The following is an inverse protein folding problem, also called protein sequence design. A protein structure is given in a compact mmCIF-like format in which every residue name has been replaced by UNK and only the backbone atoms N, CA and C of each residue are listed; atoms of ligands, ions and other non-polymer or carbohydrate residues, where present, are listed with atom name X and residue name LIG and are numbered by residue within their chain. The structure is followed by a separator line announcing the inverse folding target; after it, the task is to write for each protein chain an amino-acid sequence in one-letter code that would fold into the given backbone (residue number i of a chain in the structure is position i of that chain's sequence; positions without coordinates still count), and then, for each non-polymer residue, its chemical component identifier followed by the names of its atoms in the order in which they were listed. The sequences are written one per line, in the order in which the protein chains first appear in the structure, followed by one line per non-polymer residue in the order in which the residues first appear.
data_IF_680834519216
#
_entry.id   IF_680834519216
#
_cell.length_a   1.000
_cell.length_b   1.000
_cell.length_c   1.000
_cell.angle_alpha   90.00
_cell.angle_beta   90.00
_cell.angle_gamma   90.00
#
_symmetry.space_group_name_H-M   'P 1'
#
loop_
_entity.id
_entity.type
_entity.pdbx_description
1 polymer ?
#
# COMPACT_ATOMS: atom_id res chain seq x y z
N UNK A 1 -16.96 3.40 12.52
CA UNK A 1 -16.43 3.55 13.64
C UNK A 1 -14.77 4.24 13.44
N UNK A 2 -13.92 3.51 12.62
CA UNK A 2 -12.61 4.49 11.57
C UNK A 2 -13.33 5.87 11.84
N UNK A 3 -14.16 6.21 10.58
CA UNK A 3 -14.38 7.71 10.42
C UNK A 3 -15.00 8.39 11.73
N UNK A 4 -15.27 7.78 12.48
CA UNK A 4 -15.96 8.64 13.91
C UNK A 4 -15.01 8.63 14.82
N UNK A 5 -13.65 8.00 14.59
CA UNK A 5 -12.58 8.21 15.05
C UNK A 5 -11.85 9.46 14.53
N UNK A 6 -11.78 9.27 13.36
CA UNK A 6 -10.70 10.17 12.91
C UNK A 6 -11.18 11.52 12.64
N UNK A 7 -12.69 11.80 12.71
CA UNK A 7 -13.07 13.37 13.27
C UNK A 7 -12.37 13.65 14.32
N UNK A 8 -12.09 12.95 15.46
CA UNK A 8 -11.29 13.20 16.59
C UNK A 8 -9.72 13.15 16.44
N UNK A 9 -8.93 13.14 15.28
CA UNK A 9 -7.68 13.42 15.27
C UNK A 9 -7.26 13.85 14.59
N UNK A 10 -6.50 14.40 14.81
CA UNK A 10 -5.51 15.74 14.04
C UNK A 10 -4.72 14.75 12.51
N UNK A 11 -4.51 13.39 12.86
CA UNK A 11 -3.34 13.17 11.46
C UNK A 11 -4.31 11.16 11.54
N UNK A 12 -4.43 11.07 10.46
CA UNK A 12 -4.60 9.50 10.10
C UNK A 12 -3.57 9.05 9.45
N UNK A 13 -3.43 7.64 9.51
CA UNK A 13 -2.08 6.72 9.57
C UNK A 13 -2.57 5.76 9.18
N UNK A 14 -2.17 4.97 8.43
CA UNK A 14 -2.62 3.67 7.83
C UNK A 14 -1.52 2.69 7.68
N UNK A 15 -0.87 1.90 8.69
CA UNK A 15 0.30 1.23 8.74
C UNK A 15 0.63 -0.16 7.92
N UNK A 16 -0.79 -0.65 7.73
CA UNK A 16 -0.22 -1.93 7.05
C UNK A 16 -1.25 -2.36 6.14
N UNK A 17 -1.01 -3.75 4.70
CA UNK A 17 -1.52 -4.04 4.04
C UNK A 17 -1.76 -2.82 2.36
N UNK A 18 -2.74 -3.13 2.13
CA UNK A 18 -2.54 -2.47 0.29
C UNK A 18 -3.91 -2.24 0.34
N UNK A 19 -3.80 -2.58 -1.41
CA UNK A 19 -5.31 -2.11 -2.19
C UNK A 19 -6.43 -3.82 -1.95
N UNK A 20 -6.24 -4.46 -0.90
CA UNK A 20 -7.36 -5.85 -0.52
C UNK A 20 -7.99 -5.77 0.26
N UNK A 21 -8.02 -4.41 1.17
CA UNK A 21 -9.25 -4.60 2.10
C UNK A 21 -10.03 -3.48 1.54
N UNK A 22 -11.29 -3.50 1.33
CA UNK A 22 -12.13 -2.17 1.24
C UNK A 22 -12.72 -1.52 2.39
N UNK A 23 -13.52 -0.74 2.74
CA UNK A 23 -14.27 0.11 3.46
C UNK A 23 -15.04 0.88 3.15
N UNK A 24 -16.19 1.25 3.32
CA UNK A 24 -17.47 1.69 3.11
C UNK A 24 -17.72 3.03 3.45
N UNK A 25 -17.44 4.61 3.12
CA UNK A 25 -17.51 6.04 4.24
C UNK A 25 -19.18 6.68 3.70
N UNK A 26 -19.99 6.70 4.32
CA UNK A 26 -20.89 7.34 4.01
C UNK A 26 -20.71 9.24 4.46
N UNK A 27 -20.05 9.95 2.89
CA UNK A 27 -19.88 11.26 3.12
C UNK A 27 -20.89 12.45 2.40
N UNK A 28 -21.69 13.57 2.99
CA UNK A 28 -22.45 14.11 2.61
C UNK A 28 -23.43 13.39 1.56
N UNK A 29 -24.15 12.44 2.47
CA UNK A 29 -24.60 11.62 1.77
C UNK A 29 -24.70 10.72 0.21
N UNK A 30 -23.31 10.80 -0.01
CA UNK A 30 -23.04 9.98 -0.98
C UNK A 30 -21.94 8.67 -0.33
N UNK A 31 -22.17 7.37 -0.52
CA UNK A 31 -21.35 6.33 -0.43
C UNK A 31 -19.87 6.31 -1.00
N UNK A 32 -18.58 6.49 -0.11
CA UNK A 32 -17.36 6.14 -0.77
C UNK A 32 -16.78 4.95 -0.67
N UNK A 33 -16.19 4.08 -1.63
CA UNK A 33 -15.44 2.93 -1.49
C UNK A 33 -14.13 3.02 -1.41
N UNK A 34 -13.26 3.30 -0.30
CA UNK A 34 -12.16 3.43 -0.41
C UNK A 34 -11.35 1.94 -0.18
N UNK A 35 -9.87 1.94 -0.53
CA UNK A 35 -8.84 0.71 -0.77
C UNK A 35 -7.76 1.15 0.15
N UNK A 36 -7.07 1.85 -0.35
CA UNK A 36 -5.69 2.18 -0.01
C UNK A 36 -5.36 3.73 0.77
N UNK A 37 -6.39 4.86 0.59
CA UNK A 37 -6.18 5.81 1.49
C UNK A 37 -7.20 5.56 2.94
N UNK A 38 -6.46 6.13 3.03
CA UNK A 38 -7.42 6.32 4.80
C UNK A 38 -8.63 6.92 4.74
N UNK A 39 -9.46 6.90 5.93
CA UNK A 39 -10.91 7.03 5.92
C UNK A 39 -10.88 8.28 6.46
N UNK A 40 -9.81 9.32 7.51
CA UNK A 40 -9.77 10.48 7.91
C UNK A 40 -9.25 11.53 6.58
N UNK A 41 -9.22 11.32 5.17
CA UNK A 41 -9.44 12.21 4.20
C UNK A 41 -10.48 12.81 4.10
N UNK A 42 -12.17 12.35 4.52
CA UNK A 42 -13.22 12.90 4.59
C UNK A 42 -13.68 14.14 6.05
N UNK A 43 -12.81 14.11 6.93
CA UNK A 43 -12.65 14.57 7.68
C UNK A 43 -11.89 15.71 7.42
N UNK A 44 -10.97 15.75 6.36
CA UNK A 44 -10.29 17.01 5.58
C UNK A 44 -8.74 17.24 6.42
N UNK A 45 -8.43 15.98 6.97
CA UNK A 45 -7.09 15.60 7.54
C UNK A 45 -6.42 15.74 7.39
N UNK A 46 -4.92 15.49 7.62
CA UNK A 46 -3.53 14.85 6.78
C UNK A 46 -4.08 13.36 6.75
N UNK A 47 -3.56 12.74 6.00
CA UNK A 47 -3.88 11.15 5.67
C UNK A 47 -2.58 10.25 5.60
N UNK A 48 -1.82 9.47 6.01
CA UNK A 48 -0.42 8.70 6.32
C UNK A 48 -0.73 7.45 6.00
N UNK A 49 0.00 7.18 4.76
CA UNK A 49 0.40 6.00 4.63
C UNK A 49 1.52 5.36 4.49
N UNK A 50 1.11 4.61 5.35
CA UNK A 50 2.68 4.27 6.54
C UNK A 50 3.66 3.68 5.65
N UNK A 51 5.35 3.29 6.25
CA UNK A 51 5.94 2.56 5.31
C UNK A 51 5.62 0.92 5.26
N UNK A 52 4.91 0.27 6.61
CA UNK A 52 4.47 -1.00 6.77
C UNK A 52 3.24 -1.60 5.43
N UNK A 53 2.80 -0.46 4.65
CA UNK A 53 2.04 -0.76 3.63
C UNK A 53 2.62 -1.20 2.07
N UNK A 54 2.10 -1.57 1.48
CA UNK A 54 2.16 -2.11 -0.20
C UNK A 54 1.28 -1.57 -1.06
N UNK A 55 1.52 -0.18 -2.12
CA UNK A 55 0.75 0.17 -2.87
C UNK A 55 0.96 0.03 -4.10
N UNK A 56 -0.14 0.13 -4.78
CA UNK A 56 -0.51 -0.18 -6.23
C UNK A 56 -0.31 1.17 -6.82
N UNK A 57 0.76 1.87 -7.70
CA UNK A 57 0.37 3.08 -7.94
C UNK A 57 -0.64 3.77 -9.08
N UNK A 58 -1.55 2.67 -9.42
CA UNK A 58 -2.38 2.77 -10.55
C UNK A 58 -3.66 2.68 -9.82
N UNK A 59 -3.90 1.93 -8.64
CA UNK A 59 -4.87 1.81 -8.33
C UNK A 59 -4.95 2.84 -6.85
N UNK A 60 -3.93 3.61 -6.38
CA UNK A 60 -3.65 4.58 -5.93
C UNK A 60 -4.42 5.82 -6.52
N UNK A 61 -3.95 5.80 -8.13
CA UNK A 61 -4.48 6.99 -8.95
C UNK A 61 -5.31 6.86 -9.31
N UNK A 62 -6.34 6.07 -9.30
CA UNK A 62 -7.82 6.05 -9.69
C UNK A 62 -8.46 5.94 -8.33
N UNK A 63 -8.40 5.98 -7.20
CA UNK A 63 -8.40 6.20 -6.09
C UNK A 63 -8.56 7.40 -5.74
N UNK A 64 -7.53 8.10 -5.92
CA UNK A 64 -7.22 9.39 -5.91
C UNK A 64 -8.40 10.73 -6.79
N UNK A 65 -8.56 9.89 -8.31
CA UNK A 65 -9.47 10.31 -9.30
C UNK A 65 -10.78 10.70 -8.66
N UNK A 66 -11.20 8.95 -8.10
CA UNK A 66 -12.67 8.56 -7.35
C UNK A 66 -13.24 9.75 -6.69
N UNK A 67 -12.04 10.27 -5.74
CA UNK A 67 -12.17 11.10 -4.39
C UNK A 67 -12.71 12.45 -5.24
N UNK A 68 -11.47 12.61 -5.85
CA UNK A 68 -11.13 14.18 -6.43
C UNK A 68 -12.68 14.34 -7.26
N UNK A 69 -13.33 13.57 -7.93
CA UNK A 69 -14.17 13.60 -8.77
C UNK A 69 -15.75 13.85 -7.93
N UNK A 70 -15.58 12.98 -6.35
CA UNK A 70 -16.26 13.07 -5.55
C UNK A 70 -16.45 14.03 -5.00
N UNK A 71 -15.32 15.54 -4.97
CA UNK A 71 -15.47 16.61 -4.36
C UNK A 71 -14.52 16.94 -3.26
N UNK A 72 -13.58 15.38 -3.06
CA UNK A 72 -12.58 15.52 -1.70
C UNK A 72 -11.73 15.75 -2.30
N UNK A 73 -10.94 16.58 -1.38
CA UNK A 73 -9.31 16.84 -1.50
C UNK A 73 -8.39 16.09 -1.36
N UNK A 74 -7.77 15.56 -2.02
CA UNK A 74 -6.66 14.27 -1.69
C UNK A 74 -5.27 15.40 -1.39
N UNK A 75 -4.91 16.74 -1.99
CA UNK A 75 -4.13 17.20 -1.22
C UNK A 75 -3.02 16.84 -0.68
N UNK A 76 -3.84 16.50 0.89
CA UNK A 76 -3.10 16.11 2.25
C UNK A 76 -2.86 14.56 2.32
N UNK A 77 -2.85 14.05 1.31
CA UNK A 77 -1.89 12.49 1.49
C UNK A 77 -0.82 12.46 1.37
N UNK A 78 -0.12 11.84 2.09
CA UNK A 78 1.56 11.53 2.45
C UNK A 78 1.75 10.49 2.51
N UNK A 79 2.73 9.68 1.29
CA UNK A 79 2.89 8.14 1.33
C UNK A 79 4.44 8.17 1.78
N UNK A 80 4.24 7.18 2.88
CA UNK A 80 5.96 6.53 2.77
C UNK A 80 7.04 6.64 1.45
N UNK A 81 8.29 7.19 1.80
CA UNK A 81 9.29 6.54 0.83
C UNK A 81 10.06 5.29 0.90
N UNK A 82 9.24 4.73 2.17
CA UNK A 82 9.80 3.31 2.33
C UNK A 82 8.78 2.70 2.16
N UNK A 83 7.71 2.96 2.22
CA UNK A 83 6.51 1.44 1.53
C UNK A 83 7.03 1.13 0.17
N UNK A 84 6.38 -0.03 0.29
CA UNK A 84 6.86 -0.87 -1.42
C UNK A 84 5.76 -0.65 -2.26
N UNK A 85 6.05 -0.67 -3.16
CA UNK A 85 5.35 -0.73 -5.00
C UNK A 85 5.00 -1.85 -5.29
N UNK A 86 3.68 -2.04 -5.35
CA UNK A 86 2.99 -3.26 -6.39
C UNK A 86 3.35 -2.92 -8.32
N UNK A 87 3.89 -3.73 -8.84
CA UNK A 87 4.39 -4.00 -10.17
C UNK A 87 3.78 -4.89 -10.68
N UNK A 88 3.26 -4.93 -12.54
CA UNK A 88 2.16 -5.45 -12.58
C UNK A 88 2.62 -7.02 -12.48
N UNK A 89 3.56 -7.32 -12.32
CA UNK A 89 4.36 -8.73 -12.31
C UNK A 89 3.54 -9.16 -10.68
N UNK A 90 3.31 -8.80 -10.05
CA UNK A 90 2.90 -8.95 -8.25
C UNK A 90 1.62 -9.59 -8.54
N UNK A 91 0.49 -9.10 -9.23
CA UNK A 91 -0.72 -9.06 -9.49
C UNK A 91 -0.48 -10.83 -10.58
N UNK A 92 -0.19 -10.85 -11.12
CA UNK A 92 0.46 -12.40 -12.33
C UNK A 92 0.84 -13.06 -11.24
N UNK A 93 2.18 -13.08 -10.20
CA UNK A 93 2.67 -13.91 -9.67
C UNK A 93 1.20 -14.46 -8.60
N UNK A 94 0.36 -13.66 -8.08
CA UNK A 94 -0.13 -13.86 -7.05
C UNK A 94 -1.49 -14.74 -7.66
N UNK A 95 -1.98 -14.67 -8.74
CA UNK A 95 -2.37 -15.51 -9.74
C UNK A 95 -2.09 -16.63 -9.79
N UNK A 96 -1.05 -16.75 -10.36
CA UNK A 96 0.07 -18.17 -10.59
C UNK A 96 0.31 -19.03 -9.19
N UNK A 97 0.45 -18.24 -8.19
CA UNK A 97 0.56 -18.85 -6.93
C UNK A 97 -0.80 -19.60 -6.51
N UNK A 98 -2.20 -18.85 -6.49
CA UNK A 98 -3.39 -19.53 -6.55
C UNK A 98 -3.52 -20.74 -7.59
N UNK A 99 -3.22 -20.65 -8.55
CA UNK A 99 -3.52 -22.00 -9.56
C UNK A 99 -2.56 -22.70 -9.27
N UNK A 100 -1.40 -22.72 -9.24
CA UNK A 100 -0.02 -23.51 -8.65
C UNK A 100 -0.74 -24.68 -7.50
N UNK A 101 -1.47 -24.18 -6.33
CA UNK A 101 -2.12 -24.24 -5.12
C UNK A 101 -3.71 -25.05 -5.18
N UNK A 102 -4.02 -25.31 -6.78
CA UNK A 102 -5.43 -25.99 -6.52
C UNK A 102 -6.85 -25.60 -5.89
N UNK A 103 -6.56 -27.01 -5.29
CA UNK A 103 -7.38 -26.97 -4.18
C UNK A 103 -7.22 -26.27 -2.90
N UNK A 104 -5.42 -26.15 -2.72
CA UNK A 104 -5.28 -25.33 -1.43
C UNK A 104 -4.77 -24.41 -1.41
N UNK A 105 -5.64 -23.91 -2.63
CA UNK A 105 -5.67 -21.82 -2.43
C UNK A 105 -5.83 -21.48 -1.27
N UNK A 106 -5.42 -20.50 -0.95
CA UNK A 106 -5.66 -19.42 0.22
C UNK A 106 -6.87 -18.46 -0.03
N UNK A 107 -7.25 -18.34 -1.29
CA UNK A 107 -8.23 -17.77 -1.72
C UNK A 107 -7.90 -16.23 -1.72
N UNK A 108 -7.03 -15.72 -1.93
CA UNK A 108 -6.21 -14.57 -2.18
C UNK A 108 -6.75 -13.30 -3.19
N UNK A 109 -7.20 -12.45 -2.43
CA UNK A 109 -7.50 -10.53 -3.90
C UNK A 109 -7.25 -10.97 -5.08
N UNK A 110 -5.90 -12.08 -5.91
CA UNK A 110 -5.15 -11.43 -6.98
C UNK A 110 -4.76 -9.96 -6.97
N UNK A 111 -4.62 -9.42 -5.89
CA UNK A 111 -4.08 -7.74 -6.01
C UNK A 111 -2.53 -7.50 -5.97
N UNK A 112 -1.42 -8.60 -5.79
CA UNK A 112 -0.04 -8.52 -5.41
C UNK A 112 0.09 -8.54 -4.43
N UNK A 113 -0.56 -8.32 -3.36
CA UNK A 113 -0.22 -8.24 -1.89
C UNK A 113 1.37 -8.96 -1.44
N UNK A 114 0.53 -10.29 -1.32
CA UNK A 114 1.70 -11.27 -1.13
C UNK A 114 2.74 -11.35 -1.56
N UNK A 115 2.55 -11.24 -2.80
CA UNK A 115 3.63 -11.62 -3.22
C UNK A 115 4.99 -10.06 -3.50
N UNK A 116 4.24 -8.91 -3.57
CA UNK A 116 5.26 -7.83 -2.51
C UNK A 116 5.46 -7.74 -1.54
N UNK A 117 4.97 -8.28 -0.30
CA UNK A 117 5.60 -8.32 0.63
C UNK A 117 6.75 -9.84 0.95
N UNK A 118 6.39 -10.21 -0.01
CA UNK A 118 7.74 -11.71 0.28
C UNK A 118 8.86 -10.73 -1.13
N UNK A 119 8.56 -10.11 -1.55
CA UNK A 119 10.15 -9.27 -2.04
C UNK A 119 10.45 -7.80 -1.17
N UNK A 120 9.68 -7.76 -0.08
CA UNK A 120 10.12 -6.52 0.68
C UNK A 120 10.97 -7.57 1.65
N UNK A 121 10.35 -8.98 1.97
CA UNK A 121 11.12 -9.83 3.01
C UNK A 121 12.43 -9.77 2.13
N UNK A 122 12.41 -10.37 0.68
CA UNK A 122 13.72 -10.77 0.42
C UNK A 122 14.32 -9.76 0.18
N UNK A 123 14.24 -8.71 0.36
CA UNK A 123 14.85 -7.49 0.15
C UNK A 123 15.36 -7.04 -1.09
N UNK A 124 14.11 -7.60 -2.21
CA UNK A 124 14.50 -7.26 -3.41
C UNK A 124 13.31 -6.22 -4.11
N UNK A 125 12.26 -6.39 -3.20
CA UNK A 125 11.00 -4.76 -3.39
C UNK A 125 11.47 -3.52 -3.98
N UNK A 126 11.24 -2.75 -5.06
CA UNK A 126 10.98 -1.35 -4.65
C UNK A 126 10.34 -0.67 -4.15
N UNK A 127 11.08 0.52 -3.20
CA UNK A 127 10.50 1.16 -2.43
C UNK A 127 9.85 2.70 -3.52
N UNK A 128 9.07 2.82 -2.63
CA UNK A 128 8.17 4.17 -3.12
C UNK A 128 9.56 5.33 -3.31
N UNK A 129 10.08 5.70 -2.75
CA UNK A 129 11.54 6.78 -2.66
C UNK A 129 12.20 6.39 -4.27
N UNK A 130 12.38 5.08 -4.30
CA UNK A 130 13.06 4.47 -5.29
C UNK A 130 12.36 4.64 -6.71
N UNK A 131 11.58 4.18 -6.85
CA UNK A 131 10.04 4.28 -7.21
C UNK A 131 9.92 5.79 -8.26
N UNK A 132 9.86 6.83 -7.01
CA UNK A 132 9.84 8.25 -7.99
C UNK A 132 11.05 8.62 -8.28
N UNK A 133 12.49 8.24 -8.21
CA UNK A 133 13.14 8.87 -8.79
C UNK A 133 13.49 7.98 -10.14
N UNK A 134 13.45 8.38 -11.21
CA UNK A 134 13.41 7.59 -12.89
C UNK A 134 14.53 6.85 -12.88
N UNK A 135 15.22 7.56 -12.63
CA UNK A 135 16.89 6.46 -12.84
C UNK A 135 17.23 5.23 -12.07
N UNK A 136 17.02 5.44 -10.64
CA UNK A 136 16.80 4.38 -9.88
C UNK A 136 15.55 3.22 -9.58
N UNK A 137 14.34 3.94 -10.51
CA UNK A 137 13.03 2.75 -10.50
C UNK A 137 13.81 2.44 -11.68
N UNK A 138 13.98 2.43 -12.74
CA UNK A 138 14.79 1.84 -14.04
C UNK A 138 15.58 0.71 -13.82
N UNK A 139 16.95 0.97 -12.53
CA UNK A 139 17.84 0.69 -12.31
C UNK A 139 17.56 -0.65 -11.75
N UNK A 140 16.59 -0.56 -10.80
CA UNK A 140 16.08 -1.39 -9.64
C UNK A 140 14.96 -2.69 -10.49
N UNK A 141 14.15 -1.54 -11.54
CA UNK A 141 13.42 -2.62 -12.15
C UNK A 141 14.49 -3.93 -13.23
N UNK A 142 15.39 -3.30 -13.58
CA UNK A 142 16.57 -4.56 -14.49
C UNK A 142 17.07 -5.27 -13.64
N UNK A 143 17.30 -5.17 -11.91
CA UNK A 143 17.50 -6.29 -11.59
C UNK A 143 16.95 -6.75 -10.80
N UNK A 144 15.71 -6.65 -10.61
CA UNK A 144 14.39 -7.03 -9.85
C UNK A 144 13.45 -8.18 -10.97
N UNK A 145 13.42 -7.31 -11.85
CA UNK A 145 12.13 -8.29 -12.92
C UNK A 145 12.87 -9.92 -13.76
N UNK A 146 14.46 -9.50 -13.61
CA UNK A 146 14.97 -11.28 -14.30
C UNK A 146 14.73 -12.36 -13.04
N UNK A 147 14.93 -11.79 -11.73
CA UNK A 147 14.88 -12.54 -10.91
C UNK A 147 13.75 -12.78 -10.74
N UNK A 148 12.63 -12.32 -11.04
CA UNK A 148 11.10 -12.57 -11.03
C UNK A 148 10.58 -13.50 -12.09
N UNK A 149 11.20 -13.42 -13.15
CA UNK A 149 11.14 -14.17 -14.35
C UNK A 149 11.80 -15.57 -14.39
N UNK A 150 13.22 -15.56 -13.50
CA UNK A 150 13.24 -16.62 -13.09
C UNK A 150 13.19 -17.68 -12.29
N UNK A 151 11.77 -17.48 -11.72
CA UNK A 151 11.00 -17.93 -10.44
C UNK A 151 9.62 -18.22 -11.27
N UNK A 152 9.35 -17.61 -12.25
CA UNK A 152 8.03 -17.70 -12.68
C UNK A 152 8.47 -17.20 -14.22
N UNK A 153 8.53 -18.19 -15.04
CA UNK A 153 9.12 -17.78 -16.63
C UNK A 153 7.74 -17.18 -17.73
N UNK A 154 6.99 -17.16 -17.14
CA UNK A 154 5.25 -17.43 -17.48
C UNK A 154 5.42 -15.50 -18.03
N UNK A 155 6.11 -14.66 -17.06
CA UNK A 155 5.70 -13.39 -17.27
C UNK A 155 6.63 -12.96 -18.21
N UNK A 156 7.82 -13.57 -18.73
CA UNK A 156 8.70 -13.11 -19.96
C UNK A 156 7.44 -13.02 -21.21
N UNK A 157 6.46 -13.88 -21.19
CA UNK A 157 5.59 -13.48 -22.21
C UNK A 157 4.84 -12.28 -22.14
N UNK A 158 4.50 -11.84 -21.17
CA UNK A 158 3.27 -10.96 -20.79
C UNK A 158 4.08 -9.56 -20.22
N UNK A 159 5.11 -9.51 -20.04
CA UNK A 159 6.08 -8.19 -19.80
C UNK A 159 7.49 -7.77 -19.65
N UNK A 160 7.89 -6.74 -20.38
CA UNK A 160 8.86 -6.32 -20.59
C UNK A 160 9.40 -5.45 -19.44
N UNK A 161 11.13 -5.21 -18.78
CA UNK A 161 11.30 -3.61 -18.44
C UNK A 161 10.38 -2.63 -18.73
N UNK A 162 10.78 -2.58 -20.27
CA UNK A 162 10.39 -1.14 -20.85
C UNK A 162 9.28 -0.70 -21.04
N UNK A 163 8.20 -1.65 -21.15
CA UNK A 163 6.90 -1.38 -20.90
C UNK A 163 6.80 -0.99 -19.58
N UNK A 164 7.01 -2.14 -18.76
CA UNK A 164 6.71 -1.70 -17.37
C UNK A 164 7.46 0.02 -16.88
N UNK A 165 8.38 0.07 -17.36
CA UNK A 165 9.39 1.54 -16.74
C UNK A 165 8.39 3.02 -17.55
N UNK A 166 7.75 2.26 -18.91
CA UNK A 166 7.26 3.27 -19.37
C UNK A 166 5.86 3.71 -18.85
N UNK A 167 5.35 2.72 -18.54
CA UNK A 167 3.60 2.98 -17.96
C UNK A 167 4.39 3.66 -16.46
N UNK A 168 4.91 2.83 -15.76
CA UNK A 168 4.89 3.48 -13.96
C UNK A 168 5.85 4.66 -13.72
N UNK A 169 7.01 4.85 -14.67
CA UNK A 169 7.03 6.59 -14.23
C UNK A 169 6.23 7.62 -14.77
N UNK A 170 5.22 7.84 -15.68
CA UNK A 170 4.15 8.73 -15.31
C UNK A 170 2.87 8.80 -14.52
N UNK A 171 2.90 7.16 -13.51
CA UNK A 171 2.48 7.39 -12.23
C UNK A 171 3.45 7.83 -11.13
N UNK A 172 4.82 7.62 -11.31
CA UNK A 172 5.90 8.20 -10.14
C UNK A 172 5.99 9.53 -10.58
N UNK A 173 5.69 10.62 -11.43
CA UNK A 173 5.91 12.09 -11.75
C UNK A 173 4.78 12.64 -11.12
N UNK A 174 3.36 11.62 -10.88
CA UNK A 174 1.97 12.15 -10.63
C UNK A 174 1.96 11.88 -8.82
N UNK A 175 2.69 11.13 -8.28
CA UNK A 175 2.88 10.37 -6.82
C UNK A 175 3.89 11.51 -5.84
N UNK A 176 5.16 11.47 -6.88
CA UNK A 176 6.27 12.08 -6.34
C UNK A 176 6.11 13.32 -5.42
N UNK A 177 5.30 14.68 -5.54
CA UNK A 177 4.90 15.34 -4.79
C UNK A 177 4.44 15.04 -3.49
N UNK A 178 3.76 13.70 -3.43
CA UNK A 178 2.99 13.36 -2.34
C UNK A 178 3.95 12.23 -1.04
N UNK A 179 5.08 12.41 -1.58
CA UNK A 179 6.05 11.28 -1.02
C UNK A 179 7.12 11.98 -0.16
N UNK A 180 6.82 11.67 1.03
CA UNK A 180 8.07 11.73 2.91
C UNK A 180 8.30 10.69 3.11
N UNK A 181 9.38 11.16 4.09
CA UNK A 181 9.67 10.59 5.15
C UNK A 181 8.46 10.61 6.04
N UNK A 182 7.88 9.87 6.03
CA UNK A 182 6.31 9.52 7.52
C UNK A 182 6.61 8.52 8.72
N UNK A 183 7.72 8.30 8.71
CA UNK A 183 8.44 8.53 10.08
C UNK A 183 8.92 9.67 10.73
N UNK A 184 9.77 10.19 10.11
CA UNK A 184 9.71 11.41 10.45
C UNK A 184 8.54 12.12 11.18
N UNK A 185 7.97 12.54 10.33
CA UNK A 185 6.63 13.40 9.75
C UNK A 185 5.64 13.16 10.98
N UNK A 186 5.79 11.43 11.61
CA UNK A 186 4.89 10.95 12.65
C UNK A 186 5.10 11.36 13.93
N UNK A 187 6.86 11.79 13.80
CA UNK A 187 7.39 11.67 15.21
C UNK A 187 7.46 13.60 15.64
N UNK A 188 7.14 14.00 14.69
CA UNK A 188 7.16 16.01 14.92
C UNK A 188 5.75 16.00 15.08
N UNK A 189 4.82 15.22 14.39
CA UNK A 189 3.28 14.96 14.67
C UNK A 189 3.32 14.81 16.32
N UNK A 190 3.65 13.70 16.74
CA UNK A 190 3.75 13.35 18.00
C UNK A 190 4.55 14.46 19.44
N UNK A 191 5.41 14.92 18.92
CA UNK A 191 6.02 15.93 19.96
C UNK A 191 5.35 17.45 19.76
N UNK A 192 4.72 17.21 18.92
CA UNK A 192 3.98 18.52 18.61
C UNK A 192 2.46 18.27 19.52
N UNK A 193 2.14 17.40 20.05
CA UNK A 193 1.11 16.80 21.39
C UNK A 193 0.03 16.36 19.84
N UNK A 194 0.16 16.37 18.70
CA UNK A 194 -1.28 16.09 17.35
C UNK A 194 -1.71 14.25 17.99
N UNK A 195 -2.86 14.85 17.86
CA UNK A 195 -3.24 13.19 18.08
C UNK A 195 -3.21 12.30 16.74
N UNK A 196 -3.06 11.05 16.65
CA UNK A 196 -2.65 10.61 15.50
C UNK A 196 -3.30 9.19 16.02
N UNK A 197 -4.29 9.08 14.80
CA UNK A 197 -5.51 7.54 14.74
C UNK A 197 -4.28 6.81 13.37
N UNK A 198 -4.30 5.43 14.35
CA UNK A 198 -3.56 4.37 13.69
C UNK A 198 -4.99 3.81 13.04
N UNK A 199 -5.01 3.58 11.94
CA UNK A 199 -6.35 2.82 10.31
C UNK A 199 -5.27 1.82 10.26
N UNK A 200 -5.91 0.72 10.97
CA UNK A 200 -5.61 -1.12 10.60
C UNK A 200 -6.49 -1.31 8.85
N UNK A 201 -5.73 -1.77 8.75
CA UNK A 201 -6.67 -3.24 7.24
C UNK A 201 -6.85 -4.39 7.76
N UNK A 202 -8.36 -5.43 7.26
CA UNK A 202 -8.70 -6.78 7.77
C UNK A 202 -9.09 -6.45 9.01
N UNK A 203 -8.12 -7.46 10.01
CA UNK A 203 -8.57 -7.81 11.30
C UNK A 203 -7.68 -8.80 12.13
N UNK A 204 -8.00 -8.80 13.55
CA UNK A 204 -6.74 -9.77 13.98
C UNK A 204 -6.66 -10.96 13.71
N UNK A 205 -7.79 -11.84 13.35
CA UNK A 205 -8.25 -12.92 12.60
C UNK A 205 -6.72 -13.60 11.48
N UNK A 206 -6.77 -12.32 10.69
CA UNK A 206 -5.80 -12.34 9.73
C UNK A 206 -4.75 -12.10 9.65
N UNK A 207 -4.10 -11.83 11.09
CA UNK A 207 -2.69 -11.02 11.16
C UNK A 207 -1.69 -12.60 10.75
N UNK A 208 -0.49 -12.26 10.23
CA UNK A 208 0.11 -13.00 9.64
C UNK A 208 0.70 -14.30 10.75
N UNK A 209 1.18 -13.70 12.48
CA UNK A 209 1.55 -14.36 13.39
C UNK A 209 0.62 -14.52 14.46
N UNK A 210 -0.63 -13.99 14.35
CA UNK A 210 -1.57 -14.39 15.64
C UNK A 210 -2.91 -14.81 14.67
N UNK A 211 -3.63 -14.47 13.92
CA UNK A 211 -4.31 -14.96 12.91
C UNK A 211 -4.60 -16.74 12.24
N UNK A 212 -5.30 -16.93 11.80
CA UNK A 212 -5.60 -18.42 11.24
C UNK A 212 -5.04 -18.69 10.59
N UNK A 213 -3.27 -18.67 10.67
CA UNK A 213 -2.83 -19.48 9.61
C UNK A 213 -2.97 -21.02 9.16
N UNK A 214 -2.79 -21.03 7.85
CA UNK A 214 -2.28 -20.17 6.73
C UNK A 214 -3.63 -19.34 5.87
N UNK A 215 -4.35 -19.30 6.73
CA UNK A 215 -5.60 -18.36 5.81
C UNK A 215 -5.53 -17.12 6.83
N UNK A 216 -4.21 -16.06 6.08
CA UNK A 216 -4.16 -15.51 6.88
C UNK A 216 -3.50 -14.02 5.97
N UNK A 217 -3.40 -12.42 6.17
CA UNK A 217 -2.74 -11.48 5.16
C UNK A 217 -1.61 -11.72 5.69
N UNK A 218 -0.86 -11.13 4.61
CA UNK A 218 0.87 -11.16 4.70
C UNK A 218 1.59 -10.03 5.39
N UNK A 219 0.55 -9.79 6.38
CA UNK A 219 1.27 -8.31 7.20
C UNK A 219 0.36 -8.27 8.62
N UNK A 220 0.57 -7.57 9.26
CA UNK A 220 0.35 -7.48 11.09
C UNK A 220 -0.86 -5.98 11.01
N UNK A 221 -2.42 -6.22 10.84
CA UNK A 221 -3.10 -5.71 11.26
C UNK A 221 -3.76 -5.52 12.28
N UNK A 222 -3.30 -6.10 13.13
CA UNK A 222 -2.84 -5.72 14.83
C UNK A 222 -2.31 -4.55 15.24
N UNK A 223 -2.97 -4.18 16.38
CA UNK A 223 -1.94 -3.13 17.07
C UNK A 223 -0.27 -3.54 17.12
N UNK A 224 -0.18 -4.76 17.03
CA UNK A 224 1.32 -4.75 17.06
C UNK A 224 2.07 -4.25 15.83
N UNK A 225 1.36 -4.00 14.86
CA UNK A 225 2.29 -3.98 13.28
C UNK A 225 2.16 -2.60 13.41
N UNK A 226 1.85 -1.70 14.32
CA UNK A 226 2.13 0.26 14.44
C UNK A 226 3.28 0.44 14.25
N UNK A 227 4.02 0.39 15.24
CA UNK A 227 5.33 0.71 15.70
C UNK A 227 6.24 0.50 14.14
N UNK A 228 6.12 -1.06 13.69
CA UNK A 228 6.99 -1.41 12.20
C UNK A 228 6.21 -0.42 11.12
N UNK A 229 4.66 -0.10 11.32
CA UNK A 229 4.41 -0.18 10.19
C UNK A 229 4.61 1.52 9.81
N UNK A 230 4.35 2.16 10.90
CA UNK A 230 4.16 3.45 11.01
C UNK A 230 5.32 3.83 10.93
N UNK A 231 6.51 3.48 11.25
CA UNK A 231 7.96 4.19 11.68
C UNK A 231 8.38 4.78 12.87
N UNK A 232 7.63 4.44 13.84
CA UNK A 232 7.17 5.38 15.12
C UNK A 232 7.90 4.09 16.10
N UNK A 233 8.16 4.84 17.59
CA UNK A 233 8.07 3.77 18.73
C UNK A 233 7.35 3.61 19.42
N UNK A 234 7.30 2.52 20.11
CA UNK A 234 5.95 2.01 20.86
C UNK A 234 5.30 3.21 22.24
#
# INVERSE_FOLDING_TARGET
VTDYLAQKADVVCRYAGGNNAGHTIVYGGKKFALKLIPSGIFSGHEVIMGNGMVVNPKAFLEEVKYLNDGGIDTSKIRISDRCHVILPYHLEIDELQEKRKGDKSIGTTKRGIGPAYVDKYSRIGIRMGEFIDEELFLERLKETFPMKVAEYPELKDMFTVEEIFEEYKEYAKIIKPLVCDTGMLLDQYLQEDKKVLFEGAQGAMLDIDYGTYPFVTSSHPGANGVSEGAGIGP
#
